data_IF_874102256303
#
_entry.id   IF_874102256303
#
_cell.length_a   1.000
_cell.length_b   1.000
_cell.length_c   1.000
_cell.angle_alpha   90.00
_cell.angle_beta   90.00
_cell.angle_gamma   90.00
#
_symmetry.space_group_name_H-M   'P 1'
#
loop_
_entity.id
_entity.type
_entity.pdbx_description
1 polymer ?
#
# COMPACT_ATOMS: atom_id res chain seq x y z
N UNK A 1 -2.12 14.97 -5.64
CA UNK A 1 -0.59 14.67 -4.75
C UNK A 1 0.46 14.03 -5.72
N UNK A 2 1.51 14.82 -6.03
CA UNK A 2 2.68 14.14 -7.13
C UNK A 2 3.04 13.08 -6.48
N UNK A 3 3.67 11.71 -6.82
CA UNK A 3 4.58 10.51 -6.54
C UNK A 3 6.01 10.89 -7.47
N UNK A 4 6.54 11.13 -6.37
CA UNK A 4 7.80 11.26 -7.29
C UNK A 4 8.86 9.74 -6.95
N UNK A 5 9.79 9.48 -7.77
CA UNK A 5 10.21 8.12 -8.00
C UNK A 5 11.84 8.41 -8.57
N UNK A 6 12.43 8.27 -7.89
CA UNK A 6 14.37 8.41 -8.13
C UNK A 6 14.98 6.81 -8.30
N UNK A 7 15.02 5.84 -8.85
CA UNK A 7 15.77 4.42 -8.22
C UNK A 7 17.39 5.19 -8.51
N UNK A 8 18.29 4.84 -7.76
CA UNK A 8 19.97 4.63 -8.11
C UNK A 8 20.19 3.02 -8.44
N UNK A 9 21.31 2.83 -9.77
CA UNK A 9 21.38 1.43 -9.82
C UNK A 9 23.06 1.53 -9.74
N UNK A 10 23.85 0.52 -9.06
CA UNK A 10 25.55 1.11 -9.23
C UNK A 10 25.87 -0.62 -9.89
N UNK A 11 26.05 -0.99 -10.63
CA UNK A 11 26.56 -2.61 -11.13
C UNK A 11 28.46 -2.39 -11.09
N UNK A 12 28.31 -3.47 -10.68
CA UNK A 12 30.62 -3.55 -11.45
C UNK A 12 31.23 -5.17 -12.04
N UNK A 13 29.82 -5.66 -12.26
CA UNK A 13 29.74 -7.08 -12.65
C UNK A 13 28.99 -7.41 -14.40
N UNK A 14 30.05 -8.02 -15.04
CA UNK A 14 29.21 -7.87 -16.32
C UNK A 14 27.92 -9.12 -15.98
N UNK A 15 28.10 -9.85 -15.53
CA UNK A 15 27.67 -10.52 -15.69
C UNK A 15 26.05 -10.85 -15.07
N UNK A 16 25.83 -9.65 -14.46
CA UNK A 16 24.78 -9.50 -13.67
C UNK A 16 23.66 -9.55 -14.52
N UNK A 17 22.13 -9.47 -13.66
CA UNK A 17 21.05 -9.77 -14.04
C UNK A 17 20.59 -8.58 -13.13
N UNK A 18 19.74 -7.56 -13.53
CA UNK A 18 18.97 -6.24 -12.73
C UNK A 18 17.64 -6.08 -13.13
N UNK A 19 16.81 -6.04 -12.28
CA UNK A 19 15.31 -5.72 -12.53
C UNK A 19 14.44 -4.83 -11.62
N UNK A 20 13.84 -3.71 -12.10
CA UNK A 20 13.68 -2.46 -11.01
C UNK A 20 11.95 -2.24 -12.05
N UNK A 21 11.30 -2.02 -10.84
CA UNK A 21 9.65 -2.14 -11.13
C UNK A 21 9.64 -1.15 -10.34
N UNK A 22 8.74 -0.22 -10.49
CA UNK A 22 8.24 1.04 -10.17
C UNK A 22 6.72 1.67 -10.13
N UNK A 23 5.44 1.42 -9.49
CA UNK A 23 4.51 1.07 -9.91
C UNK A 23 3.64 2.69 -8.99
N UNK A 24 3.17 3.65 -9.19
CA UNK A 24 2.11 4.55 -8.39
C UNK A 24 0.75 4.15 -8.79
N UNK A 25 -0.21 4.03 -8.15
CA UNK A 25 -1.87 3.98 -8.02
C UNK A 25 -2.35 5.06 -7.13
N UNK A 26 -3.16 4.75 -7.35
CA UNK A 26 -4.17 5.33 -6.58
C UNK A 26 -5.48 5.03 -6.33
N UNK A 27 -6.27 4.94 -4.83
CA UNK A 27 -7.37 4.22 -4.77
C UNK A 27 -8.46 4.48 -5.72
N UNK A 28 -8.68 3.64 -6.32
CA UNK A 28 -10.39 3.34 -7.30
C UNK A 28 -11.44 3.76 -6.85
N UNK A 29 -12.04 4.74 -7.29
CA UNK A 29 -13.53 4.87 -7.07
C UNK A 29 -14.28 4.12 -7.30
N UNK A 30 -14.40 3.47 -8.01
CA UNK A 30 -15.27 2.38 -8.36
C UNK A 30 -15.44 1.38 -7.23
N UNK A 31 -14.12 0.76 -7.09
CA UNK A 31 -13.63 0.10 -5.70
C UNK A 31 -14.39 0.93 -4.43
N UNK A 32 -14.28 1.73 -3.82
CA UNK A 32 -14.51 2.69 -3.06
C UNK A 32 -16.09 2.71 -3.30
N UNK A 33 -16.95 2.87 -4.33
CA UNK A 33 -18.29 2.99 -4.28
C UNK A 33 -18.74 1.45 -4.41
N UNK A 34 -18.17 0.72 -4.94
CA UNK A 34 -18.20 -0.97 -4.50
C UNK A 34 -18.53 -1.31 -3.15
N UNK A 35 -17.59 -1.50 -2.49
CA UNK A 35 -17.58 -1.46 -0.95
C UNK A 35 -18.79 -0.91 -0.15
N UNK A 36 -18.93 0.44 -0.46
CA UNK A 36 -19.75 1.25 0.34
C UNK A 36 -21.05 1.15 0.11
N UNK A 37 -21.43 0.33 -1.12
CA UNK A 37 -23.07 -0.41 -1.47
C UNK A 37 -23.08 -1.61 -0.74
N UNK A 38 -22.35 -2.34 -0.60
CA UNK A 38 -22.01 -3.23 0.81
C UNK A 38 -21.98 -2.97 2.05
N UNK A 39 -22.41 -2.14 2.09
CA UNK A 39 -22.44 -0.74 3.77
C UNK A 39 -21.12 -0.38 4.65
N UNK A 40 -20.13 -0.63 4.14
CA UNK A 40 -19.08 -0.13 4.48
C UNK A 40 -19.33 1.26 4.40
N UNK A 41 -18.24 1.80 5.42
CA UNK A 41 -18.18 3.15 5.14
C UNK A 41 -17.08 3.89 4.76
N UNK A 42 -17.04 5.00 4.44
CA UNK A 42 -16.11 5.43 3.58
C UNK A 42 -14.57 5.12 4.24
N UNK A 43 -14.33 4.98 5.28
CA UNK A 43 -12.85 5.15 6.36
C UNK A 43 -12.41 3.14 5.98
N UNK A 44 -13.92 2.38 6.21
CA UNK A 44 -13.60 0.74 6.35
C UNK A 44 -13.36 0.69 5.04
N UNK A 45 -13.94 1.12 3.99
CA UNK A 45 -13.60 0.99 2.59
C UNK A 45 -12.07 1.00 2.24
N UNK A 46 -11.93 2.45 2.21
CA UNK A 46 -10.33 2.86 2.40
C UNK A 46 -9.43 1.86 3.01
N UNK A 47 -9.37 1.70 4.18
CA UNK A 47 -9.05 0.61 5.42
C UNK A 47 -8.82 -0.45 4.22
N UNK A 48 -9.74 -1.24 4.33
CA UNK A 48 -9.99 -2.53 3.18
C UNK A 48 -9.14 -2.89 2.11
N UNK A 49 -9.02 -1.49 1.34
CA UNK A 49 -8.27 -1.35 0.03
C UNK A 49 -6.23 -1.45 0.06
N UNK A 50 -6.23 -0.56 1.27
CA UNK A 50 -4.57 0.07 1.85
C UNK A 50 -4.38 -1.86 2.74
N UNK A 51 -5.52 -2.17 2.98
CA UNK A 51 -4.47 -3.69 4.05
C UNK A 51 -4.38 -4.21 2.71
N UNK A 52 -5.19 -4.57 1.55
CA UNK A 52 -5.07 -5.73 0.92
C UNK A 52 -3.71 -5.47 0.05
N UNK A 53 -3.30 -3.71 -0.39
CA UNK A 53 -2.25 -3.15 -0.99
C UNK A 53 -1.19 -3.50 -0.22
N UNK A 54 -1.11 -3.81 0.93
CA UNK A 54 -0.14 -4.00 1.92
C UNK A 54 0.41 -5.83 2.21
N UNK A 55 -0.88 -6.24 1.57
CA UNK A 55 -0.48 -7.48 2.71
C UNK A 55 0.32 -8.47 2.08
N UNK A 56 0.76 -8.49 0.94
CA UNK A 56 2.35 -9.70 0.98
C UNK A 56 3.16 -8.73 1.65
N UNK A 57 3.70 -7.08 1.92
CA UNK A 57 4.95 -6.83 2.57
C UNK A 57 4.47 -7.12 4.16
N UNK A 58 3.09 -7.17 4.54
CA UNK A 58 3.14 -7.37 5.96
C UNK A 58 3.11 -9.11 6.26
N UNK A 59 2.61 -9.85 5.61
CA UNK A 59 3.19 -11.22 5.15
C UNK A 59 4.43 -11.17 6.00
N UNK A 60 5.33 -10.66 4.96
CA UNK A 60 6.77 -11.39 5.07
C UNK A 60 7.32 -10.65 7.19
N UNK A 61 6.45 -10.07 7.41
CA UNK A 61 6.62 -9.47 9.32
C UNK A 61 6.75 -10.68 9.86
N UNK A 62 7.21 -11.05 11.10
CA UNK A 62 6.84 -11.89 11.88
C UNK A 62 5.54 -11.42 12.60
N UNK A 63 4.41 -12.44 13.11
CA UNK A 63 3.34 -11.73 13.46
C UNK A 63 3.05 -10.64 14.25
N UNK A 64 3.73 -10.61 15.37
CA UNK A 64 4.26 -9.67 16.38
C UNK A 64 4.43 -8.21 15.79
N UNK A 65 4.66 -8.26 14.72
CA UNK A 65 5.07 -6.77 14.66
C UNK A 65 4.17 -7.21 13.05
N UNK A 66 3.49 -7.61 12.40
CA UNK A 66 2.34 -7.22 11.64
C UNK A 66 1.13 -6.86 11.94
N UNK A 67 0.74 -7.12 13.02
CA UNK A 67 -0.79 -6.46 14.12
C UNK A 67 -0.36 -4.94 14.17
N UNK A 68 0.69 -4.40 14.71
CA UNK A 68 1.14 -3.78 14.94
C UNK A 68 1.19 -2.61 13.58
N UNK A 69 2.44 -3.06 12.87
CA UNK A 69 2.16 -2.08 11.40
C UNK A 69 0.44 -2.45 10.89
N UNK A 70 -0.44 -3.07 11.15
CA UNK A 70 -1.29 -3.43 10.43
C UNK A 70 -2.50 -2.07 11.11
N UNK A 71 -2.58 -1.82 12.55
CA UNK A 71 -3.27 -0.72 13.26
C UNK A 71 -2.10 0.57 13.13
N UNK A 72 -0.90 0.64 12.85
CA UNK A 72 -0.57 2.33 12.24
C UNK A 72 -1.20 2.35 10.56
N UNK A 73 -1.16 2.14 10.20
CA UNK A 73 -2.21 1.98 8.80
C UNK A 73 -3.10 2.47 9.06
N UNK A 74 -4.08 1.62 9.75
CA UNK A 74 -5.30 2.33 10.35
C UNK A 74 -5.30 3.61 10.56
N UNK A 75 -4.39 3.68 11.59
CA UNK A 75 -4.45 4.78 12.57
C UNK A 75 -4.04 6.40 11.40
N UNK A 76 -2.83 6.36 10.75
CA UNK A 76 -2.40 7.05 9.72
C UNK A 76 -3.98 7.87 8.91
N UNK A 77 -4.93 6.69 8.29
CA UNK A 77 -5.84 7.04 7.24
C UNK A 77 -7.25 7.99 8.09
N UNK A 78 -7.27 7.72 9.58
CA UNK A 78 -8.51 8.27 9.64
C UNK A 78 -7.91 9.88 10.07
N UNK A 79 -7.06 10.54 10.35
CA UNK A 79 -6.35 11.39 10.44
C UNK A 79 -6.18 12.19 8.49
N UNK A 80 -5.72 11.63 7.89
CA UNK A 80 -4.82 11.87 5.97
C UNK A 80 -6.12 12.24 4.83
N UNK A 81 -7.51 11.88 5.24
CA UNK A 81 -8.46 11.99 3.74
C UNK A 81 -9.40 13.01 4.53
N UNK A 82 -8.79 14.16 3.98
CA UNK A 82 -9.65 15.71 3.86
C UNK A 82 -9.14 16.04 2.36
#
# INVERSE_FOLDING_TARGET
MWSTYSPYIKNRNSDSKIEHEATTSKISEEQLYYCQQRGLNSEDAVGLIINGFCKEVLQQLPMEFAVEAQKMVGISLEGSVG
#
